data_IF_627907570171
#
_entry.id   IF_627907570171
#
_cell.length_a   1.000
_cell.length_b   1.000
_cell.length_c   1.000
_cell.angle_alpha   90.00
_cell.angle_beta   90.00
_cell.angle_gamma   90.00
#
_symmetry.space_group_name_H-M   'P 1'
#
loop_
_entity.id
_entity.type
_entity.pdbx_description
1 polymer ?
#
# COMPACT_ATOMS: atom_id res chain seq x y z
N UNK A 1 -24.30 -7.94 5.28
CA UNK A 1 -25.31 -7.11 4.85
C UNK A 1 -26.35 -6.53 6.17
N UNK A 2 -26.87 -7.09 6.82
CA UNK A 2 -27.36 -6.34 8.17
C UNK A 2 -26.55 -5.13 8.99
N UNK A 3 -25.52 -5.33 8.74
CA UNK A 3 -24.82 -4.20 9.60
C UNK A 3 -24.81 -2.48 8.74
N UNK A 4 -24.84 -2.67 7.67
CA UNK A 4 -25.26 -1.39 6.58
C UNK A 4 -27.03 -1.21 6.45
N UNK A 5 -27.93 -2.04 7.35
CA UNK A 5 -29.51 -1.58 7.64
C UNK A 5 -29.50 -0.80 9.29
N UNK A 6 -28.52 -1.33 9.80
CA UNK A 6 -28.19 -1.03 11.47
C UNK A 6 -28.45 0.25 12.12
N UNK A 7 -29.46 0.82 12.79
CA UNK A 7 -28.94 2.42 13.11
C UNK A 7 -27.90 2.54 13.86
N UNK A 8 -26.22 2.88 14.28
CA UNK A 8 -25.20 3.04 14.88
C UNK A 8 -24.08 1.66 14.43
N UNK A 9 -24.32 0.73 13.41
CA UNK A 9 -23.15 -0.14 13.43
C UNK A 9 -22.48 0.24 13.59
N UNK A 10 -21.04 -0.36 14.42
CA UNK A 10 -20.00 -0.02 14.68
C UNK A 10 -19.10 -1.43 13.80
N UNK A 11 -17.91 -1.30 13.27
CA UNK A 11 -17.04 -2.35 12.90
C UNK A 11 -17.06 -3.41 14.05
N UNK A 12 -16.18 -4.51 13.92
CA UNK A 12 -15.96 -5.24 15.03
C UNK A 12 -15.35 -6.53 13.94
N UNK A 13 -14.94 -7.24 15.19
CA UNK A 13 -13.77 -8.53 14.88
C UNK A 13 -14.90 -9.89 14.96
N UNK A 14 -14.81 -10.71 14.09
CA UNK A 14 -15.27 -11.75 14.02
C UNK A 14 -14.57 -12.63 15.31
N UNK A 15 -13.21 -12.87 14.88
CA UNK A 15 -12.51 -13.53 16.23
C UNK A 15 -11.20 -12.55 16.52
N UNK A 16 -10.34 -13.18 17.66
CA UNK A 16 -8.87 -11.74 17.74
C UNK A 16 -7.82 -12.31 16.64
N UNK A 17 -7.27 -11.32 16.01
CA UNK A 17 -6.30 -11.32 14.67
C UNK A 17 -5.09 -10.90 15.48
N UNK A 18 -4.44 -11.93 15.26
CA UNK A 18 -2.59 -11.73 15.86
C UNK A 18 -1.95 -11.01 14.65
N UNK A 19 -1.44 -9.90 14.92
CA UNK A 19 -1.04 -9.42 14.46
C UNK A 19 0.95 -9.29 14.77
N UNK A 20 1.97 -9.33 13.77
CA UNK A 20 3.45 -9.16 13.89
C UNK A 20 3.93 -8.34 14.89
N UNK A 21 4.30 -8.41 15.72
CA UNK A 21 5.11 -7.56 16.98
C UNK A 21 6.41 -7.25 16.12
N UNK A 22 6.62 -6.24 15.66
CA UNK A 22 8.19 -5.75 15.04
C UNK A 22 7.92 -3.61 15.54
N UNK A 23 9.22 -3.97 15.58
CA UNK A 23 9.65 -2.07 15.66
C UNK A 23 9.40 -1.39 14.99
N UNK A 24 9.33 -1.89 13.96
CA UNK A 24 9.32 -1.02 12.41
C UNK A 24 8.14 -1.37 11.49
N UNK A 25 7.28 -0.93 11.20
CA UNK A 25 6.37 -1.37 10.10
C UNK A 25 6.22 -0.35 8.54
N UNK A 26 6.18 -1.28 7.41
CA UNK A 26 6.34 -0.42 6.52
C UNK A 26 4.80 -0.28 6.01
N UNK A 27 3.94 0.63 5.87
CA UNK A 27 2.84 0.52 4.82
C UNK A 27 3.32 0.80 3.44
N UNK A 28 3.08 -0.37 2.34
CA UNK A 28 3.22 -0.72 0.72
C UNK A 28 2.13 -0.10 0.27
N UNK A 29 2.23 0.44 -1.10
CA UNK A 29 1.72 0.72 -2.19
C UNK A 29 2.66 1.28 -3.04
N UNK A 30 1.82 0.55 -4.17
CA UNK A 30 2.56 0.83 -5.28
C UNK A 30 1.67 1.60 -6.16
N UNK A 31 1.83 2.06 -7.59
CA UNK A 31 1.41 2.63 -9.09
C UNK A 31 1.99 2.26 -10.61
N UNK A 32 0.92 1.78 -11.01
CA UNK A 32 1.09 1.20 -12.49
C UNK A 32 0.19 1.26 -13.23
N UNK A 33 0.72 1.49 -14.62
CA UNK A 33 0.00 1.64 -15.58
C UNK A 33 0.04 0.53 -16.38
N UNK A 34 -1.31 -0.13 -15.95
CA UNK A 34 -1.65 -1.75 -16.69
C UNK A 34 -1.76 -2.01 -17.94
N UNK A 35 -1.76 -1.12 -18.96
CA UNK A 35 -2.00 -0.24 -20.51
C UNK A 35 -0.49 -0.44 -20.78
N UNK A 36 0.37 -0.38 -20.08
CA UNK A 36 2.12 -0.45 -20.81
C UNK A 36 2.83 -1.51 -20.17
N UNK A 37 2.10 -2.11 -19.15
CA UNK A 37 2.15 -3.46 -18.46
C UNK A 37 3.70 -2.33 -17.33
N UNK A 38 3.96 -1.21 -16.98
CA UNK A 38 4.44 -0.68 -15.85
C UNK A 38 4.61 0.02 -14.99
N UNK A 39 5.16 -0.75 -13.91
CA UNK A 39 5.18 0.08 -12.31
C UNK A 39 6.15 1.27 -12.25
N UNK A 40 5.40 2.15 -11.99
CA UNK A 40 5.95 3.66 -12.03
C UNK A 40 6.57 4.04 -10.51
N UNK A 41 6.11 3.44 -9.56
CA UNK A 41 5.69 3.73 -7.96
C UNK A 41 5.87 3.19 -7.22
N UNK A 42 6.93 2.31 -6.20
CA UNK A 42 6.76 1.96 -5.08
C UNK A 42 6.82 2.88 -3.84
N UNK A 43 6.08 2.92 -2.91
CA UNK A 43 5.70 3.98 -1.80
C UNK A 43 5.94 3.29 -0.51
N UNK A 44 6.38 3.67 0.81
CA UNK A 44 6.49 2.95 2.34
C UNK A 44 5.99 4.05 2.68
N UNK A 45 5.39 4.34 3.49
CA UNK A 45 5.15 5.03 4.87
C UNK A 45 6.44 3.96 5.98
N UNK A 46 7.51 4.33 6.55
CA UNK A 46 7.35 3.83 7.54
C UNK A 46 7.14 4.67 8.92
N UNK A 47 6.99 3.38 9.76
CA UNK A 47 6.45 3.59 11.48
C UNK A 47 7.45 3.19 12.35
N UNK A 48 7.94 3.41 13.21
CA UNK A 48 8.55 2.60 14.86
C UNK A 48 7.50 2.95 15.88
N UNK A 49 7.48 1.80 16.50
CA UNK A 49 7.08 2.01 17.93
C UNK A 49 5.36 2.26 17.52
N UNK A 50 5.33 1.73 16.50
CA UNK A 50 3.57 2.08 16.35
C UNK A 50 3.24 3.54 16.88
N UNK A 51 3.95 4.69 16.60
CA UNK A 51 4.18 6.15 16.79
C UNK A 51 3.99 6.79 15.90
N UNK A 52 2.65 7.19 15.43
CA UNK A 52 2.49 8.35 14.25
C UNK A 52 3.52 9.64 14.13
N UNK A 53 4.31 9.92 15.16
CA UNK A 53 4.95 11.19 14.68
C UNK A 53 6.39 10.73 14.59
N UNK A 54 6.15 9.44 14.41
CA UNK A 54 8.11 8.88 13.67
C UNK A 54 7.89 8.69 11.88
N UNK A 55 6.42 8.50 11.98
CA UNK A 55 5.74 8.88 10.22
C UNK A 55 6.98 9.16 9.31
N UNK A 56 7.37 7.78 8.51
CA UNK A 56 8.35 9.03 6.62
C UNK A 56 7.89 7.80 5.94
N UNK A 57 7.79 9.20 4.58
CA UNK A 57 7.51 8.58 3.43
C UNK A 57 8.71 8.37 2.73
N UNK A 58 8.92 7.38 2.24
CA UNK A 58 9.77 6.94 1.20
C UNK A 58 9.47 6.74 0.17
N UNK A 59 9.69 7.02 -1.06
CA UNK A 59 9.15 6.41 -2.62
C UNK A 59 10.29 6.49 -3.33
N UNK A 60 10.49 5.08 -4.54
CA UNK A 60 11.04 4.88 -5.76
C UNK A 60 10.19 4.71 -6.77
N UNK A 61 10.23 5.57 -7.55
CA UNK A 61 9.53 5.85 -9.18
C UNK A 61 10.43 6.02 -10.22
N UNK A 62 10.10 5.60 -11.34
CA UNK A 62 10.76 5.80 -12.78
C UNK A 62 10.77 7.08 -12.99
N UNK A 63 12.16 7.37 -13.35
CA UNK A 63 12.47 8.96 -13.81
C UNK A 63 11.63 9.17 -15.58
N UNK A 64 11.54 7.76 -16.02
CA UNK A 64 10.71 8.18 -17.19
C UNK A 64 10.05 6.62 -17.59
N UNK A 65 9.67 6.43 -19.35
CA UNK A 65 8.51 4.88 -19.47
C UNK A 65 9.90 3.96 -19.99
N UNK A 66 11.07 4.04 -19.95
CA UNK A 66 12.10 3.06 -19.87
C UNK A 66 11.91 1.82 -18.88
N UNK A 67 12.82 0.57 -19.39
CA UNK A 67 12.41 -0.34 -18.61
C UNK A 67 13.93 -0.43 -17.88
N UNK A 68 14.66 0.59 -18.15
CA UNK A 68 16.05 0.84 -17.09
C UNK A 68 15.66 1.96 -15.68
N UNK A 69 14.50 2.72 -16.09
CA UNK A 69 13.73 3.52 -15.14
C UNK A 69 12.74 2.63 -13.79
N UNK A 70 12.26 1.84 -15.26
CA UNK A 70 11.26 0.75 -14.01
C UNK A 70 12.32 -0.11 -12.66
N UNK A 71 13.05 -1.00 -13.81
CA UNK A 71 14.12 -1.46 -13.03
C UNK A 71 14.81 -0.78 -12.26
N UNK A 72 15.24 0.07 -12.23
CA UNK A 72 16.01 1.25 -11.17
C UNK A 72 14.70 1.10 -9.50
N UNK A 73 13.57 1.77 -9.76
CA UNK A 73 12.55 1.65 -9.28
C UNK A 73 12.90 0.41 -7.92
N UNK A 74 12.51 -0.19 -8.76
CA UNK A 74 12.06 -1.73 -8.00
C UNK A 74 13.01 -2.10 -7.47
N UNK A 75 14.52 -1.93 -8.05
CA UNK A 75 15.85 -2.55 -7.19
C UNK A 75 16.07 -1.19 -5.88
N UNK A 76 15.58 0.01 -5.88
CA UNK A 76 15.86 0.92 -4.99
C UNK A 76 14.69 0.60 -3.86
N UNK A 77 13.19 -0.01 -4.29
CA UNK A 77 12.38 -0.05 -3.32
C UNK A 77 12.81 -1.99 -2.63
N UNK A 78 13.15 -2.57 -3.64
CA UNK A 78 14.00 -3.68 -2.50
C UNK A 78 14.78 -3.38 -1.77
N UNK A 79 15.49 -2.86 -1.92
CA UNK A 79 17.02 -2.21 -0.85
C UNK A 79 16.51 -1.39 0.08
N UNK A 80 15.30 -0.36 -0.09
CA UNK A 80 14.74 0.27 1.01
C UNK A 80 14.29 -0.92 2.10
N UNK A 81 13.54 -1.66 1.34
CA UNK A 81 13.58 -3.25 2.09
C UNK A 81 14.10 -3.52 3.55
N UNK A 82 15.26 -3.88 2.46
CA UNK A 82 16.08 -4.92 3.04
C UNK A 82 16.66 -4.01 3.80
N UNK A 83 16.85 -3.01 3.99
CA UNK A 83 18.05 -2.35 5.50
C UNK A 83 16.94 -1.27 6.22
N UNK A 84 15.48 -2.04 6.09
CA UNK A 84 14.37 -1.84 7.27
C UNK A 84 14.38 -3.15 8.05
N UNK A 85 14.92 -3.69 7.50
CA UNK A 85 14.49 -5.60 8.42
C UNK A 85 15.31 -4.94 9.78
N UNK A 86 14.55 -5.69 10.66
CA UNK A 86 13.30 -6.51 10.61
C UNK A 86 12.04 -5.41 10.72
N UNK A 87 11.13 -6.11 10.06
CA UNK A 87 10.35 -4.80 10.10
C UNK A 87 9.20 -5.87 9.39
N UNK A 88 7.61 -5.40 9.88
CA UNK A 88 6.26 -5.95 9.14
C UNK A 88 6.03 -5.04 7.94
N UNK A 89 5.46 -5.58 7.11
CA UNK A 89 5.25 -4.84 5.58
C UNK A 89 3.19 -5.03 5.69
N UNK A 90 2.92 -4.03 6.01
CA UNK A 90 1.03 -4.12 5.72
C UNK A 90 1.03 -3.43 4.01
N UNK A 91 -0.08 -4.37 3.07
CA UNK A 91 -0.64 -3.56 2.13
C UNK A 91 -1.76 -4.21 1.75
N UNK A 92 -2.65 -3.29 0.69
CA UNK A 92 -3.67 -3.57 0.12
C UNK A 92 -3.89 -3.25 -1.13
N UNK A 93 -3.60 -4.65 -1.91
CA UNK A 93 -3.80 -6.12 -1.42
C UNK A 93 -2.98 -7.26 -2.25
N UNK A 94 -3.66 -8.19 -2.80
CA UNK A 94 -2.42 -9.41 -3.51
C UNK A 94 -2.02 -8.68 -4.63
N UNK A 95 -2.58 -7.18 -4.91
CA UNK A 95 -1.83 -7.19 -6.33
C UNK A 95 -0.45 -6.54 -6.44
N UNK A 96 -0.01 -6.50 -5.15
CA UNK A 96 1.43 -5.76 -4.86
C UNK A 96 2.57 -7.02 -4.89
N UNK A 97 1.91 -8.01 -4.67
CA UNK A 97 2.67 -9.41 -4.51
C UNK A 97 2.84 -10.55 -5.35
N UNK A 98 1.42 -9.38 -6.91
CA UNK A 98 1.39 -10.03 -8.13
C UNK A 98 2.39 -9.13 -8.89
N UNK A 99 2.27 -8.03 -8.94
CA UNK A 99 2.90 -6.94 -9.69
C UNK A 99 4.59 -7.33 -9.09
N UNK A 100 4.88 -7.59 -8.13
CA UNK A 100 6.86 -7.76 -7.65
C UNK A 100 7.17 -9.19 -8.28
N UNK A 101 5.74 -10.40 -7.88
CA UNK A 101 6.43 -10.96 -9.09
C UNK A 101 6.42 -10.91 -10.73
N UNK A 102 6.15 -10.09 -11.15
CA UNK A 102 5.83 -10.06 -12.84
C UNK A 102 7.04 -8.79 -12.42
N UNK A 103 7.69 -7.97 -11.78
CA UNK A 103 8.71 -7.15 -11.81
C UNK A 103 9.81 -8.08 -11.69
N UNK A 104 10.23 -8.97 -10.76
CA UNK A 104 10.84 -9.91 -10.45
C UNK A 104 11.33 -10.61 -11.79
N UNK A 105 10.24 -11.28 -12.53
CA UNK A 105 10.32 -11.74 -14.13
C UNK A 105 11.15 -11.58 -14.72
N UNK A 106 10.62 -9.81 -15.54
CA UNK A 106 10.95 -8.77 -15.72
C UNK A 106 12.84 -8.17 -15.74
N UNK A 107 12.64 -8.21 -14.25
CA UNK A 107 14.22 -7.72 -14.33
C UNK A 107 15.05 -9.12 -12.96
N UNK A 108 15.36 -10.20 -13.45
CA UNK A 108 16.16 -10.94 -12.83
C UNK A 108 17.39 -10.92 -11.87
N UNK A 109 17.68 -9.87 -12.43
CA UNK A 109 18.82 -9.47 -12.07
C UNK A 109 19.05 -8.81 -10.66
N UNK A 110 17.83 -8.20 -10.53
CA UNK A 110 17.23 -7.39 -9.41
C UNK A 110 17.19 -8.03 -7.84
N UNK A 111 16.55 -9.37 -8.09
CA UNK A 111 16.59 -10.80 -6.89
C UNK A 111 16.08 -11.83 -7.12
N UNK A 112 15.90 -12.89 -6.44
CA UNK A 112 15.88 -14.11 -6.64
C UNK A 112 14.23 -14.33 -6.42
N UNK A 113 13.57 -15.19 -7.06
CA UNK A 113 12.14 -15.78 -7.02
C UNK A 113 11.96 -15.61 -5.56
N UNK A 114 12.80 -16.63 -4.95
CA UNK A 114 12.85 -16.75 -3.17
C UNK A 114 12.83 -15.71 -2.34
N UNK A 115 13.46 -14.04 -2.53
CA UNK A 115 13.26 -13.67 -2.29
C UNK A 115 12.04 -12.67 -2.23
N UNK A 116 11.37 -12.73 -2.80
CA UNK A 116 10.12 -11.74 -3.18
C UNK A 116 8.83 -12.93 -2.34
N UNK A 117 9.37 -14.05 -2.05
CA UNK A 117 8.23 -15.15 -1.57
C UNK A 117 8.82 -15.34 -0.27
N UNK A 118 10.02 -15.41 0.08
CA UNK A 118 9.83 -14.44 1.53
C UNK A 118 10.10 -12.71 2.21
N UNK A 119 9.84 -11.91 1.16
CA UNK A 119 9.35 -10.86 1.31
C UNK A 119 7.55 -11.11 1.79
N UNK A 120 6.82 -11.47 0.60
CA UNK A 120 5.85 -11.67 0.97
C UNK A 120 4.88 -12.70 2.02
N UNK A 121 5.92 -13.48 2.64
CA UNK A 121 5.62 -14.33 4.02
C UNK A 121 4.60 -13.77 4.73
N UNK A 122 3.61 -14.65 5.09
CA UNK A 122 2.41 -14.00 6.12
C UNK A 122 2.89 -13.78 6.93
N UNK A 123 4.44 -14.28 7.60
CA UNK A 123 4.51 -14.06 8.95
C UNK A 123 5.07 -12.59 9.22
N UNK A 124 5.46 -12.16 7.93
CA UNK A 124 6.20 -10.96 8.03
C UNK A 124 5.87 -9.50 7.50
N UNK A 125 4.40 -10.26 6.44
CA UNK A 125 3.65 -9.32 5.02
C UNK A 125 2.30 -9.75 5.27
N UNK A 126 1.45 -8.59 5.62
CA UNK A 126 -0.02 -8.41 6.29
C UNK A 126 -0.37 -7.63 5.12
N UNK A 127 -1.64 -9.05 3.99
CA UNK A 127 -2.03 -8.41 3.09
C UNK A 127 -3.50 -8.40 4.03
N UNK A 128 -3.78 -6.66 4.12
CA UNK A 128 -4.92 -6.08 4.79
C UNK A 128 -6.65 -6.24 4.17
N UNK A 129 -6.52 -6.57 3.20
CA UNK A 129 -8.17 -6.94 2.29
C UNK A 129 -8.38 -8.13 3.08
N UNK A 130 -7.46 -9.20 2.92
CA UNK A 130 -7.56 -10.58 3.51
C UNK A 130 -7.97 -10.29 5.19
N UNK A 131 -7.23 -9.82 5.68
CA UNK A 131 -7.74 -9.79 7.09
C UNK A 131 -8.97 -8.83 7.49
N UNK A 132 -9.37 -8.12 6.46
CA UNK A 132 -10.77 -7.28 6.64
C UNK A 132 -11.71 -8.40 6.45
N UNK A 133 -11.70 -8.99 5.44
CA UNK A 133 -12.77 -10.18 4.62
C UNK A 133 -12.72 -11.06 5.72
N UNK A 134 -11.98 -11.88 6.24
CA UNK A 134 -12.19 -12.68 6.89
C UNK A 134 -12.63 -12.76 8.42
N UNK A 135 -11.97 -11.62 8.98
CA UNK A 135 -11.98 -11.28 10.27
C UNK A 135 -12.89 -10.26 11.00
N UNK A 136 -12.93 -9.21 9.78
CA UNK A 136 -14.10 -8.10 10.21
C UNK A 136 -14.74 -8.12 9.59
N UNK A 137 -15.98 -7.04 10.12
CA UNK A 137 -17.74 -6.81 9.70
C UNK A 137 -17.37 -4.95 9.61
N UNK A 138 -17.77 -4.82 8.20
CA UNK A 138 -17.88 -3.74 8.18
C UNK A 138 -19.23 -2.95 7.66
N UNK A 139 -19.73 -1.49 8.16
CA UNK A 139 -20.98 -0.84 7.60
C UNK A 139 -20.57 0.06 6.68
N UNK A 140 -20.02 -0.99 5.72
CA UNK A 140 -19.73 -0.37 4.45
C UNK A 140 -20.48 -1.28 3.47
N UNK A 141 -20.53 -0.81 1.85
CA UNK A 141 -20.99 -1.23 0.41
C UNK A 141 -19.88 -2.54 0.11
N UNK A 142 -18.90 -1.90 0.59
CA UNK A 142 -17.41 -2.76 -0.61
C UNK A 142 -16.45 -2.75 0.71
N UNK A 143 -15.21 -3.57 0.85
CA UNK A 143 -14.14 -3.04 1.30
C UNK A 143 -12.86 -2.92 0.48
N UNK A 144 -13.51 -1.59 -0.41
CA UNK A 144 -12.12 -1.02 -0.68
C UNK A 144 -11.10 -0.35 0.08
N UNK A 145 -10.31 0.09 0.04
CA UNK A 145 -9.38 0.59 1.09
C UNK A 145 -10.00 1.79 1.24
N UNK A 146 -10.95 2.73 0.41
CA UNK A 146 -11.10 4.07 -0.07
C UNK A 146 -12.52 4.16 0.62
N UNK A 147 -13.19 3.14 0.48
CA UNK A 147 -14.27 2.93 1.29
C UNK A 147 -13.95 2.67 2.62
N UNK A 148 -13.01 2.38 3.13
CA UNK A 148 -12.86 1.69 4.86
C UNK A 148 -11.78 2.75 5.33
N UNK A 149 -11.00 3.90 4.60
CA UNK A 149 -10.55 4.62 5.08
C UNK A 149 -11.69 5.50 5.20
N UNK A 150 -12.32 6.34 4.02
CA UNK A 150 -13.62 7.35 4.39
C UNK A 150 -14.10 7.26 5.61
N UNK A 151 -14.64 5.56 5.34
CA UNK A 151 -15.82 4.94 6.96
C UNK A 151 -14.74 5.78 8.37
N UNK A 152 -13.62 6.00 8.27
CA UNK A 152 -12.86 6.23 9.58
C UNK A 152 -12.44 7.81 9.22
N UNK A 153 -13.06 8.48 8.22
CA UNK A 153 -13.02 9.59 8.22
C UNK A 153 -11.66 10.26 7.78
N UNK A 154 -10.84 9.18 7.32
CA UNK A 154 -9.24 9.40 6.13
C UNK A 154 -9.61 10.37 5.34
N UNK A 155 -9.04 11.37 4.76
CA UNK A 155 -9.30 12.51 4.04
C UNK A 155 -8.12 12.46 3.13
N UNK A 156 -7.85 12.18 1.15
CA UNK A 156 -7.04 12.01 0.57
C UNK A 156 -6.68 13.53 0.59
N UNK A 157 -5.29 14.04 -0.23
CA UNK A 157 -5.17 15.62 0.10
C UNK A 157 -5.66 15.99 -1.73
N UNK A 158 -5.60 14.78 -2.31
CA UNK A 158 -6.25 14.96 -4.04
C UNK A 158 -7.99 15.05 -3.95
N UNK A 159 -8.46 16.10 -4.77
CA UNK A 159 -10.19 15.88 -5.03
C UNK A 159 -10.61 15.02 -5.21
N UNK A 160 -9.81 14.33 -6.54
CA UNK A 160 -9.92 13.39 -7.14
C UNK A 160 -9.09 12.10 -7.03
N UNK A 161 -8.88 11.25 -6.42
CA UNK A 161 -8.30 10.27 -5.72
C UNK A 161 -8.22 8.95 -6.11
N UNK A 162 -7.71 9.03 -7.93
CA UNK A 162 -7.85 7.45 -8.50
C UNK A 162 -6.51 6.88 -9.33
N UNK A 163 -6.87 5.65 -9.22
CA UNK A 163 -5.55 4.84 -9.75
C UNK A 163 -5.85 5.52 -11.37
N UNK A 164 -7.28 5.70 -11.96
CA UNK A 164 -7.27 6.53 -13.59
C UNK A 164 -6.07 7.73 -13.90
N UNK A 165 -6.21 8.52 -12.88
CA UNK A 165 -6.25 9.35 -12.65
C UNK A 165 -4.40 9.90 -12.77
N UNK A 166 -3.76 8.85 -11.95
CA UNK A 166 -2.30 8.60 -11.64
C UNK A 166 -1.64 8.14 -12.37
N UNK A 167 -2.01 7.31 -13.62
CA UNK A 167 -2.00 7.30 -14.73
C UNK A 167 -1.75 8.38 -15.56
N UNK A 168 -2.13 9.08 -15.79
CA UNK A 168 -2.80 10.05 -16.43
C UNK A 168 -1.41 11.09 -16.17
N UNK A 169 -1.35 11.36 -14.22
CA UNK A 169 -0.64 12.13 -14.32
C UNK A 169 0.60 12.16 -14.32
N UNK A 170 1.19 10.46 -14.56
CA UNK A 170 2.21 10.28 -14.42
C UNK A 170 2.68 9.72 -16.17
N UNK A 171 2.02 9.83 -17.20
CA UNK A 171 2.20 10.42 -18.34
C UNK A 171 2.68 11.74 -18.83
N UNK A 172 1.74 12.55 -18.28
CA UNK A 172 1.84 13.90 -18.31
C UNK A 172 3.45 13.93 -17.89
N UNK A 173 3.50 14.16 -16.51
CA UNK A 173 5.10 14.57 -15.85
C UNK A 173 6.42 13.10 -16.71
N UNK A 174 5.94 12.12 -17.39
CA UNK A 174 7.24 11.91 -17.73
C UNK A 174 7.97 12.37 -19.10
N UNK A 175 6.78 13.16 -19.71
CA UNK A 175 6.86 14.52 -21.17
C UNK A 175 7.04 14.90 -20.70
N UNK A 176 6.70 15.93 -19.82
CA UNK A 176 7.07 17.65 -19.32
C UNK A 176 7.70 17.69 -18.14
N UNK A 177 8.13 16.46 -17.43
CA UNK A 177 8.73 16.84 -15.81
C UNK A 177 7.92 17.62 -14.90
N UNK A 178 7.26 18.51 -15.20
CA UNK A 178 6.15 19.50 -14.01
C UNK A 178 6.60 18.56 -12.53
N UNK A 179 7.26 19.37 -11.99
CA UNK A 179 7.37 18.92 -10.48
C UNK A 179 6.11 18.88 -9.70
N UNK A 180 5.43 19.90 -10.06
CA UNK A 180 3.90 19.94 -9.44
C UNK A 180 2.88 18.62 -9.82
N UNK A 181 3.15 18.12 -10.95
CA UNK A 181 2.25 16.95 -11.42
C UNK A 181 3.25 15.66 -10.42
N UNK A 182 4.44 15.68 -10.49
CA UNK A 182 5.32 14.62 -9.48
C UNK A 182 5.03 14.38 -8.50
N UNK A 183 4.94 16.14 -7.63
CA UNK A 183 4.14 16.25 -5.82
C UNK A 183 3.12 15.52 -5.94
N UNK A 184 2.26 15.34 -7.08
CA UNK A 184 0.52 15.21 -6.88
C UNK A 184 0.62 13.51 -6.66
N UNK A 185 1.18 13.01 -7.65
CA UNK A 185 1.48 11.44 -7.54
C UNK A 185 1.65 10.92 -6.19
N UNK A 186 3.31 11.52 -5.93
CA UNK A 186 4.19 11.24 -4.51
C UNK A 186 2.92 11.50 -3.21
N UNK A 187 1.89 12.18 -3.69
CA UNK A 187 0.47 12.82 -2.43
C UNK A 187 0.07 11.52 -2.51
N UNK A 188 -0.14 11.06 -3.77
CA UNK A 188 -1.42 9.86 -3.88
C UNK A 188 -1.12 8.85 -2.90
N UNK A 189 0.14 8.52 -3.74
CA UNK A 189 0.37 7.28 -3.00
C UNK A 189 0.66 7.26 -2.16
N UNK A 190 0.96 8.71 -1.07
CA UNK A 190 1.55 8.50 0.08
C UNK A 190 0.59 8.48 1.43
N UNK A 191 -0.86 9.25 0.35
CA UNK A 191 -2.26 9.03 1.06
C UNK A 191 -2.50 7.33 0.82
N UNK A 192 -2.89 6.50 -0.23
CA UNK A 192 -2.74 5.38 -0.02
C UNK A 192 -2.07 4.19 1.06
N UNK A 193 -0.61 4.68 1.23
CA UNK A 193 -0.24 4.07 2.26
C UNK A 193 -0.09 4.53 3.84
N UNK A 194 -1.04 5.67 3.78
CA UNK A 194 -1.94 6.23 5.09
C UNK A 194 -2.57 5.85 5.23
N UNK A 195 -3.64 5.54 4.81
CA UNK A 195 -5.33 5.40 4.40
C UNK A 195 -4.96 3.45 4.74
N UNK A 196 -3.66 3.00 4.33
CA UNK A 196 -3.98 1.49 4.87
C UNK A 196 -3.30 1.18 6.90
N UNK A 197 -2.45 2.24 6.78
CA UNK A 197 -2.21 2.18 8.29
C UNK A 197 -3.61 2.38 9.18
N UNK A 198 -4.19 3.80 8.36
CA UNK A 198 -5.43 3.93 9.34
C UNK A 198 -6.41 2.51 9.83
N UNK A 199 -6.46 1.98 8.92
CA UNK A 199 -6.93 1.22 8.67
C UNK A 199 -6.91 -0.22 9.22
N UNK A 200 -4.85 -0.15 9.70
CA UNK A 200 -4.37 -1.25 10.60
C UNK A 200 -5.01 -0.69 12.30
N UNK A 201 -4.73 0.12 12.47
CA UNK A 201 -4.63 1.18 13.97
C UNK A 201 -6.21 0.42 14.23
N UNK A 202 -6.99 1.00 13.06
CA UNK A 202 -8.77 0.81 13.52
C UNK A 202 -8.67 -0.56 14.10
N UNK A 203 -8.12 -1.60 13.12
CA UNK A 203 -8.84 -2.67 12.82
C UNK A 203 -7.83 -3.37 14.58
N UNK A 204 -6.88 -3.16 15.06
CA UNK A 204 -6.70 -3.13 16.40
C UNK A 204 -6.98 -2.90 17.09
N UNK A 205 -7.74 -2.22 17.14
CA UNK A 205 -8.98 -1.31 18.52
C UNK A 205 -10.02 -1.83 18.58
N UNK A 206 -10.78 -2.88 17.25
CA UNK A 206 -11.95 -3.74 17.23
C UNK A 206 -12.30 -4.61 18.40
N UNK A 207 -13.59 -4.19 18.58
CA UNK A 207 -14.11 -5.18 19.60
C UNK A 207 -13.96 -6.63 19.02
N UNK A 208 -14.15 -7.93 19.95
CA UNK A 208 -14.24 -8.99 19.13
C UNK A 208 -15.90 -9.27 19.43
N UNK A 209 -16.52 -9.81 19.08
CA UNK A 209 -18.33 -10.25 18.97
C UNK A 209 -18.37 -11.62 18.96
#
# INVERSE_FOLDING_TARGET
ADLVKSQNAEPYLTEPVNFPDSERELFFDIEVDPMQDFCYLHGFVERSNRDNSTERYAAFYATDLSNAAEEKAFADALNYIRQNQPCTIYYYSKYERTMWRKLQLKYPDACSTDEIETLFDPGNSIDLLEVVRKYTEWPTRDHSIKTLAQYLEFKWRDTDPSGASSIEWFQRWSGNKDQKIKQRILQYNEDDCLATRVLLDKIKTLNVV
#
